data_IF_688241237842
#
_entry.id   IF_688241237842
#
_cell.length_a   1.000
_cell.length_b   1.000
_cell.length_c   1.000
_cell.angle_alpha   90.00
_cell.angle_beta   90.00
_cell.angle_gamma   90.00
#
_symmetry.space_group_name_H-M   'P 1'
#
loop_
_entity.id
_entity.type
_entity.pdbx_description
1 polymer ?
#
# COMPACT_ATOMS: atom_id res chain seq x y z
N UNK A 1 27.65 -4.81 33.05
CA UNK A 1 28.71 -4.51 32.02
C UNK A 1 27.91 -3.14 30.90
N UNK A 2 27.21 -2.93 31.45
CA UNK A 2 26.82 -2.00 30.63
C UNK A 2 26.97 -0.87 29.84
N UNK A 3 28.25 0.42 31.21
CA UNK A 3 29.12 1.19 31.16
C UNK A 3 29.94 1.57 30.42
N UNK A 4 30.11 1.02 29.58
CA UNK A 4 31.11 0.88 28.26
C UNK A 4 30.71 1.27 26.61
N UNK A 5 29.45 1.72 26.46
CA UNK A 5 28.42 1.64 25.55
C UNK A 5 28.75 3.32 25.04
N UNK A 6 28.73 3.92 26.24
CA UNK A 6 28.50 5.37 26.39
C UNK A 6 29.71 6.08 26.00
N UNK A 7 30.23 5.42 25.31
CA UNK A 7 31.72 6.38 24.68
C UNK A 7 31.99 5.87 23.10
N UNK A 8 31.03 5.55 22.76
CA UNK A 8 31.04 5.36 20.50
C UNK A 8 30.50 6.61 20.51
N UNK A 9 30.97 7.42 19.34
CA UNK A 9 30.83 8.18 18.83
C UNK A 9 29.81 7.78 17.72
N UNK A 10 28.45 7.85 17.76
CA UNK A 10 27.31 7.48 16.84
C UNK A 10 26.59 8.53 16.22
N UNK A 11 26.38 7.99 14.83
CA UNK A 11 25.37 8.84 14.13
C UNK A 11 24.38 8.17 13.75
N UNK A 12 23.39 8.33 14.69
CA UNK A 12 21.94 7.68 14.12
C UNK A 12 21.16 8.25 13.41
N UNK A 13 20.13 7.55 12.77
CA UNK A 13 19.30 8.06 11.65
C UNK A 13 17.67 7.58 11.69
N UNK A 14 16.98 8.15 12.20
CA UNK A 14 15.55 7.52 12.76
C UNK A 14 14.62 8.53 11.45
N UNK A 15 13.73 7.41 11.35
CA UNK A 15 12.74 7.14 9.90
C UNK A 15 11.70 6.61 10.57
N UNK A 16 10.84 6.95 9.11
CA UNK A 16 9.61 5.82 8.94
C UNK A 16 9.68 5.38 7.66
N UNK A 17 9.19 4.13 7.44
CA UNK A 17 8.66 3.90 6.03
C UNK A 17 7.45 4.42 5.42
N UNK A 18 6.78 4.65 5.67
CA UNK A 18 5.09 5.14 5.58
C UNK A 18 4.77 6.07 6.45
N UNK A 19 4.01 7.13 6.49
CA UNK A 19 3.21 7.88 7.27
C UNK A 19 1.90 6.91 7.53
N UNK A 20 0.42 7.85 7.89
CA UNK A 20 -0.83 7.37 8.24
C UNK A 20 -1.42 8.51 7.86
N UNK A 21 -3.03 7.54 7.22
CA UNK A 21 -3.86 8.62 7.15
C UNK A 21 -5.58 8.14 8.25
N UNK A 22 -6.04 8.88 8.86
CA UNK A 22 -7.09 8.20 9.12
C UNK A 22 -8.15 8.32 8.29
N UNK A 23 -9.57 7.06 8.56
CA UNK A 23 -10.41 6.98 7.04
C UNK A 23 -11.35 7.08 8.10
N UNK A 24 -12.63 7.25 7.77
CA UNK A 24 -13.90 8.28 7.80
C UNK A 24 -14.47 6.93 7.52
N UNK A 25 -15.76 6.26 8.09
CA UNK A 25 -16.82 5.16 7.94
C UNK A 25 -17.72 4.89 6.41
N UNK A 26 -17.75 6.76 6.27
CA UNK A 26 -18.64 6.33 4.78
C UNK A 26 -17.58 6.35 3.63
N UNK A 27 -16.33 6.14 3.93
CA UNK A 27 -15.14 6.77 2.87
C UNK A 27 -14.56 5.28 2.46
N UNK A 28 -15.40 4.05 3.00
CA UNK A 28 -15.09 2.78 3.33
C UNK A 28 -15.88 1.83 2.03
N UNK A 29 -15.20 1.66 1.16
CA UNK A 29 -15.96 0.78 -0.28
C UNK A 29 -15.62 -0.46 0.21
N UNK A 30 -16.54 -1.38 0.32
CA UNK A 30 -17.03 -2.95 0.88
C UNK A 30 -17.01 -3.36 -1.06
N UNK A 31 -16.53 -3.99 -1.18
CA UNK A 31 -15.98 -4.64 -2.59
C UNK A 31 -16.97 -6.13 -2.50
N UNK A 32 -17.72 -6.07 -3.92
CA UNK A 32 -18.70 -7.11 -4.31
C UNK A 32 -17.90 -7.97 -5.48
N UNK A 33 -17.07 -9.02 -5.17
CA UNK A 33 -16.63 -9.39 -6.89
C UNK A 33 -16.21 -10.94 -6.56
N UNK A 34 -16.18 -11.75 -7.84
CA UNK A 34 -16.52 -13.06 -7.93
C UNK A 34 -15.64 -13.43 -7.82
N UNK A 35 -15.53 -15.06 -7.53
CA UNK A 35 -14.13 -15.81 -6.59
C UNK A 35 -13.25 -15.95 -7.78
N UNK A 36 -13.45 -15.27 -9.14
CA UNK A 36 -12.43 -15.50 -10.03
C UNK A 36 -11.16 -14.00 -9.96
N UNK A 37 -11.54 -13.23 -9.30
CA UNK A 37 -10.54 -12.19 -8.55
C UNK A 37 -9.87 -12.25 -7.75
N UNK A 38 -8.23 -12.47 -7.77
CA UNK A 38 -7.51 -12.43 -6.31
C UNK A 38 -7.07 -11.07 -6.14
N UNK A 39 -8.10 -10.28 -5.03
CA UNK A 39 -7.49 -8.97 -4.55
C UNK A 39 -6.45 -9.24 -3.01
N UNK A 40 -5.46 -8.49 -3.17
CA UNK A 40 -4.56 -8.59 -1.91
C UNK A 40 -3.67 -7.24 -1.85
N UNK A 41 -2.71 -6.81 -0.98
CA UNK A 41 -2.32 -5.57 -0.22
C UNK A 41 -2.80 -4.63 0.26
N UNK A 42 -2.89 -3.44 0.40
CA UNK A 42 -3.25 -2.51 1.37
C UNK A 42 -4.40 -1.84 0.92
N UNK A 43 -5.40 -1.37 1.83
CA UNK A 43 -6.48 -1.25 1.45
C UNK A 43 -6.77 0.27 0.51
N UNK A 44 -5.55 0.73 0.96
CA UNK A 44 -5.06 2.09 -0.10
C UNK A 44 -4.82 2.03 -1.70
N UNK A 45 -4.19 0.91 -1.88
CA UNK A 45 -3.33 0.71 -3.11
C UNK A 45 -3.58 -1.22 -3.23
N UNK A 46 -4.92 -1.68 -4.21
CA UNK A 46 -4.90 -3.36 -3.96
C UNK A 46 -4.51 -3.77 -5.29
N UNK A 47 -3.68 -4.83 -5.27
CA UNK A 47 -3.30 -5.75 -6.34
C UNK A 47 -3.94 -6.70 -6.50
N UNK A 48 -4.34 -6.70 -7.68
CA UNK A 48 -5.56 -7.40 -8.36
C UNK A 48 -4.86 -8.68 -9.60
N UNK A 49 -5.22 -9.68 -9.73
CA UNK A 49 -5.23 -10.76 -10.63
C UNK A 49 -7.35 -11.14 -11.17
N UNK A 50 -6.68 -11.07 -12.65
CA UNK A 50 -7.91 -11.79 -13.02
C UNK A 50 -8.17 -11.13 -14.00
N UNK A 51 -9.57 -11.47 -14.52
CA UNK A 51 -10.44 -10.69 -15.78
C UNK A 51 -10.54 -9.10 -16.00
N UNK A 52 -9.50 -8.97 -16.87
CA UNK A 52 -9.53 -7.27 -16.76
C UNK A 52 -11.71 -6.67 -16.99
N UNK A 53 -12.50 -7.11 -17.58
CA UNK A 53 -13.86 -7.25 -17.54
C UNK A 53 -14.39 -6.97 -16.22
N UNK A 54 -14.34 -8.16 -15.39
CA UNK A 54 -14.40 -8.24 -14.06
C UNK A 54 -14.01 -7.39 -13.20
N UNK A 55 -12.37 -7.06 -12.91
CA UNK A 55 -12.16 -5.88 -12.38
C UNK A 55 -12.39 -4.38 -12.35
N UNK A 56 -13.04 -3.96 -13.64
CA UNK A 56 -13.65 -2.85 -13.96
C UNK A 56 -15.05 -2.49 -13.53
N UNK A 57 -15.83 -3.71 -13.22
CA UNK A 57 -17.18 -4.50 -12.83
C UNK A 57 -17.19 -3.52 -11.59
N UNK A 58 -16.50 -4.55 -10.93
CA UNK A 58 -16.39 -4.61 -9.37
C UNK A 58 -16.05 -3.41 -8.28
N UNK A 59 -15.05 -2.50 -9.53
CA UNK A 59 -14.35 -1.42 -8.98
C UNK A 59 -14.98 0.02 -9.43
N UNK A 60 -16.27 -0.23 -10.44
CA UNK A 60 -16.68 0.90 -11.08
C UNK A 60 -17.41 2.45 -10.06
N UNK A 61 -17.73 2.00 -9.38
CA UNK A 61 -18.06 2.84 -8.13
C UNK A 61 -16.89 3.58 -7.20
N UNK A 62 -15.86 2.86 -6.88
CA UNK A 62 -14.78 3.53 -6.31
C UNK A 62 -14.14 4.34 -6.61
N UNK A 63 -13.76 5.48 -6.15
CA UNK A 63 -12.91 6.72 -6.53
C UNK A 63 -11.50 6.20 -6.26
N UNK A 64 -10.96 5.81 -7.44
CA UNK A 64 -9.36 5.73 -8.15
C UNK A 64 -9.11 5.78 -9.26
N UNK A 65 -8.05 4.93 -9.39
CA UNK A 65 -7.69 5.01 -11.27
C UNK A 65 -6.90 3.24 -10.85
N UNK A 66 -7.56 3.10 -11.75
CA UNK A 66 -6.99 1.40 -12.24
C UNK A 66 -5.40 1.53 -12.96
N UNK A 67 -4.33 1.60 -12.74
CA UNK A 67 -3.34 0.79 -13.11
C UNK A 67 -3.22 -0.63 -14.05
N UNK A 68 -2.59 -0.32 -15.12
CA UNK A 68 -2.35 -1.79 -15.96
C UNK A 68 -0.79 -1.83 -16.29
N UNK A 69 -0.56 -2.91 -16.57
CA UNK A 69 0.82 -3.71 -16.44
C UNK A 69 1.82 -3.05 -16.88
N UNK A 70 2.00 -1.95 -18.28
CA UNK A 70 2.51 -1.31 -18.37
C UNK A 70 2.95 -0.17 -17.40
N UNK A 71 2.42 0.49 -16.79
CA UNK A 71 1.62 1.17 -15.65
C UNK A 71 3.04 0.70 -14.53
N UNK A 72 2.52 -0.91 -14.02
CA UNK A 72 3.19 -1.64 -12.81
C UNK A 72 4.57 -1.92 -13.61
N UNK A 73 4.90 -2.28 -14.82
CA UNK A 73 6.17 -2.45 -15.02
C UNK A 73 6.94 -1.51 -14.80
N UNK A 74 6.70 0.03 -15.04
CA UNK A 74 7.13 1.45 -14.62
C UNK A 74 7.82 1.33 -13.47
N UNK A 75 6.64 1.55 -12.46
CA UNK A 75 6.53 1.53 -11.11
C UNK A 75 7.37 0.79 -10.43
N UNK A 76 7.38 -0.63 -10.65
CA UNK A 76 7.67 -1.66 -9.66
C UNK A 76 9.21 -2.56 -10.17
N UNK A 77 8.85 -2.44 -11.99
CA UNK A 77 9.59 -2.84 -12.23
C UNK A 77 9.39 -4.44 -13.45
N UNK A 78 10.26 -4.73 -14.34
CA UNK A 78 9.90 -6.35 -15.06
C UNK A 78 9.68 -7.63 -13.85
N UNK A 79 9.25 -8.10 -13.62
CA UNK A 79 9.18 -9.58 -12.54
C UNK A 79 10.38 -10.93 -13.80
N UNK A 80 12.00 -10.36 -13.31
CA UNK A 80 12.72 -10.98 -13.49
C UNK A 80 13.15 -12.86 -12.98
N UNK A 81 12.40 -13.08 -12.45
CA UNK A 81 12.35 -14.72 -12.45
C UNK A 81 10.84 -14.81 -11.70
N UNK A 82 10.79 -16.83 -11.61
CA UNK A 82 9.32 -17.37 -11.44
C UNK A 82 8.78 -16.96 -10.64
N UNK A 83 9.49 -16.71 -9.51
CA UNK A 83 9.27 -16.22 -7.90
C UNK A 83 8.36 -15.08 -8.30
N UNK A 84 8.88 -13.76 -8.84
CA UNK A 84 8.08 -12.59 -8.87
C UNK A 84 7.06 -12.44 -9.90
N UNK A 85 7.12 -13.65 -10.74
CA UNK A 85 6.23 -13.49 -11.74
C UNK A 85 4.74 -13.87 -11.58
N UNK A 86 5.10 -15.17 -10.19
CA UNK A 86 3.90 -15.92 -9.57
C UNK A 86 3.19 -14.76 -8.85
N UNK A 87 3.56 -13.78 -8.31
CA UNK A 87 3.26 -12.60 -7.41
C UNK A 87 2.64 -11.40 -7.92
N UNK A 88 3.52 -11.26 -9.31
CA UNK A 88 3.07 -9.86 -10.17
C UNK A 88 1.50 -9.88 -10.43
N UNK A 89 1.09 -8.22 -10.21
CA UNK A 89 -0.24 -8.27 -10.34
C UNK A 89 -0.66 -7.77 -11.59
N UNK A 90 -1.79 -8.50 -12.29
CA UNK A 90 -2.37 -7.79 -13.41
C UNK A 90 -2.69 -6.36 -13.25
N UNK A 91 -3.10 -6.06 -12.49
CA UNK A 91 -3.87 -4.69 -12.00
C UNK A 91 -3.83 -4.54 -10.52
N UNK A 92 -2.98 -2.60 -10.79
CA UNK A 92 -3.09 -2.16 -9.20
C UNK A 92 -4.38 -1.20 -9.63
N UNK A 93 -5.28 -1.30 -8.22
CA UNK A 93 -5.90 -0.08 -8.23
C UNK A 93 -5.57 0.89 -6.99
N UNK A 94 -5.20 2.34 -7.47
CA UNK A 94 -4.87 3.39 -6.16
C UNK A 94 -6.04 4.08 -6.04
N UNK A 95 -6.53 3.94 -4.78
CA UNK A 95 -7.37 4.34 -4.32
C UNK A 95 -7.20 6.07 -3.79
N UNK A 96 -8.45 6.78 -4.42
CA UNK A 96 -8.18 8.38 -4.20
C UNK A 96 -7.79 8.44 -2.72
N UNK A 97 -7.34 9.66 -2.30
CA UNK A 97 -7.45 10.18 -0.64
C UNK A 97 -8.17 10.28 0.16
N UNK A 98 -8.33 10.08 1.26
CA UNK A 98 -9.75 9.58 2.09
C UNK A 98 -10.17 8.64 2.10
N UNK A 99 -10.23 7.41 0.97
CA UNK A 99 -10.92 6.58 0.44
C UNK A 99 -10.08 4.80 1.41
N UNK A 100 -10.91 4.33 1.23
CA UNK A 100 -10.02 3.01 0.81
C UNK A 100 -11.27 1.38 0.55
N UNK A 101 -10.82 0.81 0.16
CA UNK A 101 -10.89 -0.86 0.11
C UNK A 101 -11.37 -1.63 0.85
N UNK A 102 -12.64 -2.56 1.18
CA UNK A 102 -12.93 -3.41 1.82
C UNK A 102 -13.15 -4.75 0.91
N UNK A 103 -11.96 -5.40 0.75
CA UNK A 103 -12.29 -7.16 0.14
C UNK A 103 -13.13 -7.86 1.27
N UNK A 104 -13.53 -8.64 0.85
CA UNK A 104 -14.50 -9.58 1.48
C UNK A 104 -14.11 -10.34 2.44
N UNK A 105 -12.99 -10.75 2.44
CA UNK A 105 -11.68 -11.29 2.96
C UNK A 105 -11.01 -10.79 4.62
N UNK A 106 -11.38 -9.37 4.60
CA UNK A 106 -10.93 -8.33 5.55
C UNK A 106 -11.75 -7.82 6.64
N UNK A 107 -12.25 -8.47 7.64
CA UNK A 107 -12.62 -8.00 9.16
C UNK A 107 -12.29 -7.16 10.13
N UNK A 108 -11.17 -6.48 9.97
CA UNK A 108 -10.27 -5.51 11.08
C UNK A 108 -10.62 -4.62 10.19
N UNK A 109 -11.08 -3.89 11.02
CA UNK A 109 -11.69 -1.83 11.49
C UNK A 109 -10.28 -1.13 12.38
N UNK A 110 -9.65 -1.06 11.56
CA UNK A 110 -8.52 0.42 12.16
C UNK A 110 -9.42 1.36 11.75
N UNK A 111 -8.51 2.05 12.68
CA UNK A 111 -8.85 3.87 12.10
C UNK A 111 -7.83 4.29 11.24
N UNK A 112 -6.44 3.95 11.13
CA UNK A 112 -5.85 4.63 10.10
C UNK A 112 -4.96 3.71 9.28
N UNK A 113 -4.63 4.07 8.09
CA UNK A 113 -4.31 3.02 7.16
C UNK A 113 -3.05 3.92 6.08
N UNK A 114 -2.35 3.28 5.18
CA UNK A 114 -1.37 3.39 4.62
C UNK A 114 -1.43 3.01 3.01
N UNK A 115 -0.69 3.39 2.22
CA UNK A 115 -0.29 3.10 0.74
C UNK A 115 -1.06 2.89 0.18
N UNK A 116 -1.39 4.57 0.14
CA UNK A 116 -1.73 5.48 -0.94
C UNK A 116 -0.90 6.67 -0.80
N UNK A 117 -1.31 7.82 -1.70
CA UNK A 117 -0.27 8.54 -2.30
C UNK A 117 -0.62 10.30 -1.30
N UNK A 118 -1.38 10.16 -0.49
CA UNK A 118 -1.49 11.03 0.55
C UNK A 118 -0.25 11.73 1.26
N UNK A 119 -0.34 13.23 1.08
CA UNK A 119 0.92 13.95 2.12
C UNK A 119 1.37 13.35 2.99
N UNK A 120 0.41 12.73 3.65
CA UNK A 120 0.39 12.09 5.19
C UNK A 120 0.72 10.95 4.96
N UNK A 121 0.74 9.91 4.27
CA UNK A 121 1.49 8.68 4.09
C UNK A 121 2.65 8.52 3.49
N UNK A 122 2.97 9.67 2.28
CA UNK A 122 4.68 9.87 1.89
C UNK A 122 5.20 10.56 2.95
N UNK A 123 4.65 11.56 3.41
CA UNK A 123 6.01 12.34 4.21
C UNK A 123 6.31 11.50 5.49
N UNK A 124 7.79 11.34 5.20
CA UNK A 124 8.42 10.39 6.38
C UNK A 124 9.19 11.27 6.92
N UNK A 125 9.38 11.57 8.71
CA UNK A 125 10.46 12.11 9.25
C UNK A 125 11.77 11.74 8.55
N UNK A 126 13.15 12.52 8.85
CA UNK A 126 14.53 11.88 8.97
C UNK A 126 14.92 12.96 10.42
N UNK A 127 15.25 12.07 10.86
CA UNK A 127 15.56 12.91 12.50
C UNK A 127 17.66 11.81 12.67
N UNK A 128 18.39 13.14 12.89
CA UNK A 128 19.91 12.78 12.60
C UNK A 128 20.09 13.14 13.83
N UNK A 129 20.71 12.27 14.54
CA UNK A 129 21.64 12.20 15.90
C UNK A 129 22.76 12.22 16.13
N UNK A 130 23.79 12.79 16.34
CA UNK A 130 25.43 12.87 16.64
C UNK A 130 25.47 13.55 17.87
N UNK A 131 25.93 11.99 19.19
CA UNK A 131 26.90 12.45 20.03
C UNK A 131 28.32 12.66 19.86
N UNK A 132 28.83 13.96 19.46
CA UNK A 132 30.44 14.00 19.00
C UNK A 132 31.34 14.19 20.03
#
# INVERSE_FOLDING_TARGET
>A
EITNISNKKTKTIISADHGLVNINAESRHHLNYSDDLQIYGDQRSVYINGPKKNVLEAFSEIPGVLLEQHELSYLLGDPVNEFLKSIYPDFCFLVEDKNIIYPKHLSAQLNGYHGGLSQEEIKIPIIEMSNY
#
